data_IF_459078004737
#
_entry.id   IF_459078004737
#
_cell.length_a   1.000
_cell.length_b   1.000
_cell.length_c   1.000
_cell.angle_alpha   90.00
_cell.angle_beta   90.00
_cell.angle_gamma   90.00
#
_symmetry.space_group_name_H-M   'P 1'
#
loop_
_entity.id
_entity.type
_entity.pdbx_description
1 polymer ?
#
# COMPACT_ATOMS: atom_id res chain seq x y z
N UNK A 1 0.49 -118.77 -18.28
CA UNK A 1 0.82 -117.07 -18.38
C UNK A 1 -0.29 -115.82 -19.24
N UNK A 2 -1.17 -116.50 -20.14
CA UNK A 2 -1.99 -115.75 -20.32
C UNK A 2 -3.64 -114.74 -19.29
N UNK A 3 -3.23 -114.99 -18.50
CA UNK A 3 -4.61 -114.54 -17.31
C UNK A 3 -3.84 -113.81 -16.70
N UNK A 4 -2.42 -113.30 -16.25
CA UNK A 4 -2.21 -112.27 -16.07
C UNK A 4 -1.97 -110.94 -16.44
N UNK A 5 -1.24 -111.30 -17.94
CA UNK A 5 -1.42 -110.81 -18.85
C UNK A 5 -2.82 -109.74 -19.02
N UNK A 6 -3.76 -110.20 -19.28
CA UNK A 6 -5.04 -109.82 -19.54
C UNK A 6 -5.84 -109.05 -18.77
N UNK A 7 -5.47 -109.19 -16.75
CA UNK A 7 -5.52 -108.79 -16.18
C UNK A 7 -4.59 -107.32 -15.86
N UNK A 8 -3.80 -107.42 -16.26
CA UNK A 8 -2.70 -105.91 -16.39
C UNK A 8 -2.95 -105.35 -17.34
N UNK A 9 -3.53 -106.01 -18.69
CA UNK A 9 -4.36 -105.17 -20.06
C UNK A 9 -5.60 -104.48 -19.66
N UNK A 10 -6.53 -105.03 -18.98
CA UNK A 10 -7.81 -104.55 -18.11
C UNK A 10 -7.35 -103.26 -17.16
N UNK A 11 -6.52 -103.32 -16.46
CA UNK A 11 -6.39 -102.60 -15.50
C UNK A 11 -5.74 -100.82 -16.02
N UNK A 12 -4.73 -101.17 -17.25
CA UNK A 12 -4.19 -99.49 -17.84
C UNK A 12 -5.33 -99.37 -18.67
N UNK A 13 -6.60 -99.96 -19.18
CA UNK A 13 -7.60 -99.29 -19.99
C UNK A 13 -8.03 -98.95 -19.11
N UNK A 14 -8.73 -99.83 -17.95
CA UNK A 14 -9.61 -98.69 -16.93
C UNK A 14 -8.71 -97.36 -16.13
N UNK A 15 -7.65 -97.43 -15.94
CA UNK A 15 -6.80 -96.75 -16.06
C UNK A 15 -6.86 -95.17 -17.02
N UNK A 16 -6.66 -95.55 -18.19
CA UNK A 16 -7.06 -94.46 -19.11
C UNK A 16 -7.92 -93.93 -19.59
N UNK A 17 -9.59 -95.28 -19.41
CA UNK A 17 -10.57 -94.03 -19.40
C UNK A 17 -10.68 -93.52 -18.55
N UNK A 18 -10.37 -93.90 -16.76
CA UNK A 18 -10.56 -92.65 -15.79
C UNK A 18 -9.58 -90.95 -16.07
N UNK A 19 -8.92 -91.52 -17.11
CA UNK A 19 -7.87 -90.51 -17.05
C UNK A 19 -8.07 -89.52 -18.01
N UNK A 20 -9.10 -90.24 -19.32
CA UNK A 20 -10.03 -89.35 -19.97
C UNK A 20 -11.21 -88.70 -19.54
N UNK A 21 -11.30 -89.27 -18.33
CA UNK A 21 -13.22 -89.14 -17.96
C UNK A 21 -12.55 -87.62 -17.13
N UNK A 22 -11.45 -87.79 -16.44
CA UNK A 22 -10.40 -86.38 -15.37
C UNK A 22 -10.29 -85.53 -16.43
N UNK A 23 -9.73 -85.98 -18.03
CA UNK A 23 -9.77 -84.86 -18.63
C UNK A 23 -10.92 -84.52 -19.26
N UNK A 24 -11.87 -83.53 -18.77
CA UNK A 24 -12.95 -82.94 -18.49
C UNK A 24 -12.70 -81.69 -19.45
N UNK A 25 -13.05 -82.05 -21.02
CA UNK A 25 -12.49 -80.76 -21.89
C UNK A 25 -13.98 -79.96 -21.86
N UNK A 26 -14.93 -80.72 -21.09
CA UNK A 26 -16.16 -79.96 -21.07
C UNK A 26 -16.62 -78.71 -20.49
N UNK A 27 -15.60 -78.85 -18.70
CA UNK A 27 -15.62 -77.74 -17.85
C UNK A 27 -14.33 -77.11 -18.49
N UNK A 28 -13.34 -77.13 -19.28
CA UNK A 28 -12.48 -76.20 -19.33
C UNK A 28 -13.10 -75.32 -20.72
N UNK A 29 -14.23 -76.34 -21.55
CA UNK A 29 -15.06 -75.30 -22.28
C UNK A 29 -16.05 -74.36 -22.10
N UNK A 30 -16.69 -74.86 -20.79
CA UNK A 30 -17.51 -73.43 -20.40
C UNK A 30 -16.63 -72.69 -19.79
N UNK A 31 -15.38 -73.03 -18.76
CA UNK A 31 -14.89 -71.99 -18.35
C UNK A 31 -14.55 -70.77 -19.50
N UNK A 32 -14.00 -71.37 -20.91
CA UNK A 32 -13.47 -70.56 -21.66
C UNK A 32 -14.72 -69.60 -22.32
N UNK A 33 -15.73 -70.18 -22.75
CA UNK A 33 -16.80 -69.65 -22.54
C UNK A 33 -17.46 -68.36 -21.70
N UNK A 34 -17.07 -68.97 -20.21
CA UNK A 34 -17.14 -67.92 -19.28
C UNK A 34 -16.33 -66.77 -19.27
N UNK A 35 -14.76 -66.76 -20.04
CA UNK A 35 -14.09 -66.01 -20.30
C UNK A 35 -14.41 -65.32 -21.48
N UNK A 36 -15.22 -65.50 -22.21
CA UNK A 36 -15.51 -65.02 -23.33
C UNK A 36 -16.69 -64.02 -23.50
N UNK A 37 -17.43 -64.54 -22.67
CA UNK A 37 -18.53 -63.37 -21.86
C UNK A 37 -18.21 -62.13 -20.90
N UNK A 38 -17.20 -62.92 -20.13
CA UNK A 38 -16.72 -61.77 -19.64
C UNK A 38 -15.94 -60.95 -19.80
N UNK A 39 -14.89 -61.37 -21.24
CA UNK A 39 -14.25 -59.95 -22.08
C UNK A 39 -15.41 -59.20 -22.98
N UNK A 40 -16.44 -60.05 -23.37
CA UNK A 40 -17.70 -59.04 -23.99
C UNK A 40 -17.60 -58.03 -23.01
N UNK A 41 -18.57 -58.78 -21.43
CA UNK A 41 -18.86 -57.34 -20.86
C UNK A 41 -17.70 -56.39 -20.38
N UNK A 42 -16.66 -56.75 -20.13
CA UNK A 42 -15.42 -56.12 -20.02
C UNK A 42 -15.07 -54.62 -21.24
N UNK A 43 -15.53 -55.44 -22.49
CA UNK A 43 -15.38 -54.07 -23.69
C UNK A 43 -16.67 -53.25 -23.73
N UNK A 44 -17.50 -54.17 -23.79
CA UNK A 44 -19.17 -53.34 -23.28
C UNK A 44 -18.93 -52.01 -22.18
N UNK A 45 -17.99 -52.16 -20.56
CA UNK A 45 -17.86 -51.13 -19.91
C UNK A 45 -16.90 -50.42 -20.37
N UNK A 46 -15.91 -50.60 -21.14
CA UNK A 46 -14.76 -50.07 -21.31
C UNK A 46 -15.53 -49.20 -22.66
N UNK A 47 -16.23 -49.50 -23.22
CA UNK A 47 -16.86 -48.13 -24.39
C UNK A 47 -17.97 -47.84 -23.34
N UNK A 48 -18.65 -48.35 -22.48
CA UNK A 48 -19.70 -47.21 -22.21
C UNK A 48 -18.70 -45.73 -21.15
N UNK A 49 -17.66 -46.75 -20.57
CA UNK A 49 -16.60 -45.61 -19.49
C UNK A 49 -15.77 -44.25 -21.00
N UNK A 50 -15.76 -44.85 -22.17
CA UNK A 50 -14.96 -44.19 -23.12
C UNK A 50 -16.02 -43.24 -23.83
N UNK A 51 -17.50 -43.18 -23.69
CA UNK A 51 -18.54 -42.37 -23.76
C UNK A 51 -18.64 -41.45 -22.82
N UNK A 52 -18.54 -42.20 -21.62
CA UNK A 52 -18.89 -41.07 -20.69
C UNK A 52 -18.06 -40.04 -20.49
N UNK A 53 -16.39 -40.51 -20.45
CA UNK A 53 -15.78 -39.09 -20.37
C UNK A 53 -15.43 -38.75 -21.71
N UNK A 54 -15.81 -38.86 -22.83
CA UNK A 54 -15.55 -38.71 -23.85
C UNK A 54 -16.97 -37.42 -23.82
N UNK A 55 -18.48 -37.41 -23.20
CA UNK A 55 -19.28 -36.76 -22.71
C UNK A 55 -18.79 -35.34 -21.43
N UNK A 56 -18.43 -36.02 -20.38
CA UNK A 56 -17.71 -35.06 -19.50
C UNK A 56 -16.99 -34.01 -20.58
N UNK A 57 -16.14 -34.46 -21.14
CA UNK A 57 -15.13 -33.64 -21.63
C UNK A 57 -15.68 -32.38 -22.61
N UNK A 58 -16.75 -32.95 -23.40
CA UNK A 58 -17.62 -32.22 -24.11
C UNK A 58 -17.97 -30.91 -22.96
N UNK A 59 -18.89 -31.47 -22.01
CA UNK A 59 -19.59 -30.61 -21.24
C UNK A 59 -18.61 -30.13 -20.45
N UNK A 60 -17.83 -29.97 -20.21
CA UNK A 60 -16.50 -29.39 -20.04
C UNK A 60 -16.05 -28.21 -21.09
N UNK A 61 -15.98 -28.99 -21.86
CA UNK A 61 -15.50 -27.63 -23.11
C UNK A 61 -16.68 -27.03 -23.11
N UNK A 62 -17.52 -27.05 -23.58
CA UNK A 62 -18.66 -26.51 -23.22
C UNK A 62 -19.00 -25.57 -22.18
N UNK A 63 -18.93 -25.50 -20.89
CA UNK A 63 -18.89 -24.85 -19.81
C UNK A 63 -17.62 -23.49 -19.95
N UNK A 64 -16.46 -24.30 -20.21
CA UNK A 64 -15.20 -23.22 -20.64
C UNK A 64 -15.43 -22.51 -21.72
N UNK A 65 -16.34 -22.70 -22.95
CA UNK A 65 -16.45 -22.47 -23.92
C UNK A 65 -17.62 -20.81 -23.59
N UNK A 66 -18.66 -21.55 -22.75
CA UNK A 66 -19.61 -20.58 -21.90
C UNK A 66 -18.85 -19.15 -20.96
N UNK A 67 -17.75 -20.17 -20.59
CA UNK A 67 -17.55 -18.68 -18.88
C UNK A 67 -16.51 -17.98 -20.05
N UNK A 68 -15.59 -18.30 -20.87
CA UNK A 68 -14.59 -17.82 -22.04
C UNK A 68 -15.25 -16.49 -22.79
N UNK A 69 -16.44 -17.20 -23.16
CA UNK A 69 -17.30 -15.63 -23.48
C UNK A 69 -18.53 -14.79 -22.41
N UNK A 70 -18.33 -15.17 -21.79
CA UNK A 70 -18.70 -14.31 -20.71
C UNK A 70 -17.88 -13.41 -19.98
N UNK A 71 -16.39 -14.16 -19.40
CA UNK A 71 -15.37 -13.59 -19.44
C UNK A 71 -14.81 -12.53 -20.21
N UNK A 72 -15.17 -12.88 -21.23
CA UNK A 72 -14.88 -12.07 -22.84
C UNK A 72 -15.68 -11.25 -22.80
N UNK A 73 -17.22 -11.19 -22.11
CA UNK A 73 -18.10 -10.32 -22.09
C UNK A 73 -18.34 -9.43 -21.06
N UNK A 74 -17.53 -8.58 -19.78
CA UNK A 74 -18.07 -7.71 -19.59
C UNK A 74 -17.91 -6.25 -20.17
N UNK A 75 -18.33 -5.99 -21.17
CA UNK A 75 -18.88 -4.57 -21.33
C UNK A 75 -18.04 -3.46 -21.24
N UNK A 76 -17.06 -2.58 -22.63
CA UNK A 76 -16.07 -1.86 -22.58
C UNK A 76 -17.11 -0.57 -21.84
N UNK A 77 -18.30 -0.35 -21.68
CA UNK A 77 -18.71 0.45 -20.67
C UNK A 77 -19.11 0.31 -19.38
N UNK A 78 -18.90 -1.06 -18.89
CA UNK A 78 -18.77 -1.42 -17.65
C UNK A 78 -17.20 -1.15 -16.96
N UNK A 79 -16.09 -1.16 -17.39
CA UNK A 79 -14.57 -0.95 -17.66
C UNK A 79 -14.68 0.64 -17.30
N UNK A 80 -15.48 1.72 -18.48
CA UNK A 80 -15.13 3.11 -18.38
C UNK A 80 -15.55 3.56 -16.67
N UNK A 81 -17.36 2.91 -16.56
CA UNK A 81 -18.07 3.38 -15.28
C UNK A 81 -16.89 3.12 -14.06
N UNK A 82 -16.57 2.08 -14.02
CA UNK A 82 -15.59 1.31 -12.56
C UNK A 82 -14.04 2.67 -12.93
N UNK A 83 -13.96 2.69 -13.92
CA UNK A 83 -12.66 3.66 -14.17
C UNK A 83 -12.72 5.11 -13.49
N UNK A 84 -13.99 5.60 -13.65
CA UNK A 84 -14.55 7.15 -13.74
C UNK A 84 -14.54 7.10 -11.94
N UNK A 85 -15.49 5.75 -11.54
CA UNK A 85 -15.67 5.90 -10.31
C UNK A 85 -14.45 5.50 -9.39
N UNK A 86 -13.55 5.03 -9.57
CA UNK A 86 -11.98 5.07 -9.26
C UNK A 86 -11.09 6.71 -9.29
N UNK A 87 -11.20 7.23 -10.30
CA UNK A 87 -10.98 8.22 -10.73
C UNK A 87 -11.62 9.49 -9.72
N UNK A 88 -12.97 9.30 -9.54
CA UNK A 88 -13.58 10.68 -8.62
C UNK A 88 -13.57 9.85 -7.03
N UNK A 89 -13.44 8.64 -6.85
CA UNK A 89 -12.90 8.10 -5.62
C UNK A 89 -11.41 8.65 -5.15
N UNK A 90 -10.65 8.99 -6.26
CA UNK A 90 -9.44 9.23 -6.12
C UNK A 90 -9.03 10.75 -5.75
N UNK A 91 -9.99 11.66 -6.20
CA UNK A 91 -10.25 12.98 -6.53
C UNK A 91 -10.74 13.51 -5.07
N UNK A 92 -11.87 12.61 -4.79
CA UNK A 92 -12.38 12.57 -2.83
C UNK A 92 -11.32 12.73 -2.45
N UNK A 93 -10.50 11.62 -2.23
CA UNK A 93 -9.85 11.34 -1.04
C UNK A 93 -8.59 12.61 -1.26
N UNK A 94 -8.31 13.43 -2.81
CA UNK A 94 -7.37 14.34 -2.53
C UNK A 94 -8.06 15.92 -1.98
N UNK A 95 -9.10 15.95 -2.51
CA UNK A 95 -10.40 16.76 -1.67
C UNK A 95 -10.15 17.29 0.05
N UNK A 96 -10.25 15.69 0.40
CA UNK A 96 -10.81 15.38 1.51
C UNK A 96 -8.88 16.13 2.61
N UNK A 97 -8.24 15.10 1.98
CA UNK A 97 -6.90 15.50 2.62
C UNK A 97 -6.23 17.24 2.29
N UNK A 98 -7.02 17.51 1.14
CA UNK A 98 -6.79 18.78 1.04
C UNK A 98 -6.99 20.09 2.03
N UNK A 99 -8.38 19.30 2.28
CA UNK A 99 -9.30 19.95 3.60
C UNK A 99 -9.10 19.95 4.96
N UNK A 100 -8.33 18.86 5.12
CA UNK A 100 -7.78 18.46 6.37
C UNK A 100 -6.75 18.80 6.56
N UNK A 101 -5.45 19.54 5.54
CA UNK A 101 -4.40 20.31 5.95
C UNK A 101 -5.14 21.57 5.66
N UNK A 102 -6.20 22.49 4.65
CA UNK A 102 -6.78 23.40 5.24
C UNK A 102 -7.29 23.65 6.64
N UNK A 103 -8.15 22.45 7.45
CA UNK A 103 -8.30 22.85 8.80
C UNK A 103 -7.11 23.28 9.36
N UNK A 104 -6.55 22.27 9.38
CA UNK A 104 -4.40 22.31 9.85
C UNK A 104 -4.17 23.78 10.53
N UNK A 105 -4.25 24.18 8.99
CA UNK A 105 -3.71 25.43 9.13
C UNK A 105 -4.16 26.83 9.70
N UNK A 106 -5.70 26.42 9.17
CA UNK A 106 -6.72 27.52 9.82
C UNK A 106 -6.53 27.43 11.17
N UNK A 107 -6.65 26.39 11.93
CA UNK A 107 -5.92 26.25 13.39
C UNK A 107 -5.14 27.15 13.75
N UNK A 108 -4.18 26.54 13.39
CA UNK A 108 -2.54 27.19 13.22
C UNK A 108 -2.50 28.71 13.00
N UNK A 109 -3.28 29.32 12.30
CA UNK A 109 -3.61 30.58 12.11
C UNK A 109 -4.38 31.34 13.26
N UNK A 110 -5.66 30.30 13.35
CA UNK A 110 -6.43 30.73 15.18
C UNK A 110 -5.75 31.07 15.79
N UNK A 111 -4.66 30.12 16.14
CA UNK A 111 -3.49 29.57 17.23
C UNK A 111 -2.90 31.16 17.48
N UNK A 112 -1.74 31.35 16.46
CA UNK A 112 -0.99 32.37 16.40
C UNK A 112 -1.39 33.81 16.59
N UNK A 113 -2.69 34.03 16.29
CA UNK A 113 -3.60 34.93 16.37
C UNK A 113 -4.18 35.24 17.50
N UNK A 114 -4.61 34.25 17.89
CA UNK A 114 -4.82 34.01 19.64
C UNK A 114 -3.94 33.91 20.76
N UNK A 115 -2.84 33.56 20.30
CA UNK A 115 -1.25 33.71 21.15
C UNK A 115 -0.90 34.85 21.15
N UNK A 116 -1.54 35.81 21.96
CA UNK A 116 -1.10 37.13 22.07
C UNK A 116 0.15 37.32 22.40
N UNK A 117 1.00 37.76 21.52
CA UNK A 117 2.71 38.01 21.79
C UNK A 117 3.12 38.29 23.19
N UNK A 118 1.98 39.35 23.83
CA UNK A 118 1.64 39.25 25.19
C UNK A 118 2.63 38.48 25.99
N UNK A 119 2.47 37.15 26.08
CA UNK A 119 2.53 36.15 27.19
C UNK A 119 3.86 35.53 26.79
N UNK A 120 4.72 35.42 25.78
CA UNK A 120 6.10 34.95 25.47
C UNK A 120 7.00 36.34 25.90
N UNK A 121 6.86 37.34 26.31
CA UNK A 121 8.09 38.83 26.14
C UNK A 121 7.74 39.72 27.02
N UNK A 122 6.97 39.18 28.55
CA UNK A 122 7.02 40.04 29.59
C UNK A 122 7.69 39.05 30.96
N UNK A 123 9.07 39.26 31.08
CA UNK A 123 9.76 39.38 32.16
C UNK A 123 9.70 40.48 32.68
N UNK A 124 9.08 41.09 34.08
CA UNK A 124 8.94 42.01 35.16
C UNK A 124 10.05 43.16 35.09
N UNK A 125 10.03 43.98 34.15
CA UNK A 125 10.38 45.12 34.16
C UNK A 125 10.06 46.13 33.02
N UNK A 126 8.75 46.55 33.40
CA UNK A 126 7.87 47.21 32.58
C UNK A 126 8.53 48.33 32.38
N UNK A 127 9.21 49.47 33.25
CA UNK A 127 9.75 50.56 33.13
C UNK A 127 11.34 50.67 31.80
N UNK A 128 11.95 49.69 32.24
CA UNK A 128 13.29 49.83 31.14
C UNK A 128 12.78 49.64 29.49
N UNK A 129 12.33 48.60 29.02
CA UNK A 129 11.45 48.03 28.52
C UNK A 129 10.73 48.93 27.67
N UNK A 130 9.77 50.25 28.37
CA UNK A 130 9.27 50.98 27.79
C UNK A 130 10.13 52.32 27.84
N UNK A 131 10.78 51.94 28.42
CA UNK A 131 11.95 53.17 27.89
C UNK A 131 12.33 53.02 26.88
N UNK A 132 12.70 51.80 26.94
CA UNK A 132 13.59 51.73 25.14
C UNK A 132 13.12 51.42 23.83
N UNK A 133 11.51 51.56 24.81
CA UNK A 133 11.10 50.95 22.97
C UNK A 133 10.41 52.97 22.98
N UNK A 134 10.41 53.83 24.04
CA UNK A 134 10.13 55.12 23.55
C UNK A 134 11.68 56.13 22.95
N UNK A 135 12.55 55.37 23.48
CA UNK A 135 13.90 55.90 22.64
C UNK A 135 14.15 55.53 21.42
N UNK A 136 13.36 54.33 21.26
CA UNK A 136 13.73 53.37 19.84
C UNK A 136 12.26 54.19 19.05
N UNK A 137 10.91 54.66 19.64
CA UNK A 137 10.19 55.68 18.25
C UNK A 137 10.57 56.65 18.65
N UNK A 138 11.95 57.13 19.28
CA UNK A 138 12.33 58.45 18.99
C UNK A 138 13.07 58.54 17.93
N UNK A 139 13.70 57.52 17.51
CA UNK A 139 14.48 57.43 16.20
C UNK A 139 15.96 57.08 16.58
N UNK A 140 15.95 56.53 17.99
CA UNK A 140 17.37 56.68 18.74
C UNK A 140 17.78 54.92 18.70
N UNK A 141 19.16 54.66 18.06
CA UNK A 141 19.20 53.00 18.25
C UNK A 141 20.64 53.35 18.75
N UNK A 142 20.93 52.16 19.53
CA UNK A 142 22.41 52.09 20.51
C UNK A 142 22.85 50.57 19.62
N UNK A 143 24.14 50.81 18.88
CA UNK A 143 24.46 49.48 18.17
C UNK A 143 26.28 49.88 18.79
N UNK A 144 26.39 48.36 19.43
CA UNK A 144 28.18 48.19 19.24
C UNK A 144 28.81 47.84 18.41
N UNK A 145 30.06 48.95 18.24
CA UNK A 145 30.88 48.34 16.94
C UNK A 145 31.16 47.03 17.25
N UNK A 146 30.92 46.17 16.50
CA UNK A 146 32.03 45.02 16.28
C UNK A 146 33.57 44.85 16.38
N UNK A 147 34.15 46.01 16.03
CA UNK A 147 35.93 45.95 15.32
C UNK A 147 36.08 47.01 16.86
N UNK A 148 35.36 47.89 16.88
CA UNK A 148 36.05 48.46 18.23
C UNK A 148 35.41 48.48 19.45
N UNK A 149 34.56 47.78 19.90
CA UNK A 149 33.63 48.15 21.08
C UNK A 149 33.44 49.28 21.86
N UNK A 150 33.35 50.53 20.64
CA UNK A 150 32.60 51.64 21.04
C UNK A 150 31.50 51.66 20.73
N UNK A 151 30.20 52.55 21.19
CA UNK A 151 28.82 52.63 21.40
C UNK A 151 28.54 53.77 20.09
N UNK A 152 28.02 53.23 19.62
CA UNK A 152 27.18 54.39 18.31
C UNK A 152 25.74 54.12 18.18
N UNK A 153 25.41 55.51 18.78
CA UNK A 153 24.16 56.03 18.33
C UNK A 153 23.59 56.22 17.21
N UNK A 154 22.68 55.98 16.60
CA UNK A 154 22.03 55.73 15.57
C UNK A 154 20.90 56.95 15.76
N UNK A 155 20.75 58.08 14.96
CA UNK A 155 19.59 59.14 15.59
C UNK A 155 18.93 59.38 14.20
N UNK A 156 18.09 58.94 14.10
CA UNK A 156 16.77 59.39 12.68
C UNK A 156 15.86 60.34 13.16
N UNK A 157 16.47 61.79 12.39
CA UNK A 157 15.61 62.72 12.76
C UNK A 157 15.23 63.41 11.30
N UNK A 158 14.83 64.99 11.56
CA UNK A 158 13.70 65.06 10.30
C UNK A 158 15.17 65.60 9.02
N UNK A 159 16.16 66.02 9.51
CA UNK A 159 17.29 66.50 8.37
C UNK A 159 18.17 64.86 8.00
N UNK A 160 17.60 64.09 8.43
CA UNK A 160 18.56 62.48 7.46
C UNK A 160 18.61 61.32 9.28
N UNK A 161 19.58 60.42 8.60
CA UNK A 161 20.25 59.78 9.51
C UNK A 161 21.41 59.72 10.08
N UNK A 162 21.58 60.22 11.05
CA UNK A 162 22.63 60.69 12.14
C UNK A 162 23.16 59.70 12.77
N UNK A 163 24.68 59.61 12.56
CA UNK A 163 25.68 58.40 13.63
C UNK A 163 26.45 58.98 14.52
N UNK A 164 26.29 58.85 15.66
CA UNK A 164 27.24 59.41 16.90
C UNK A 164 27.67 58.75 17.74
N UNK A 165 29.20 58.79 17.65
CA UNK A 165 30.04 57.80 18.56
C UNK A 165 29.78 58.44 19.86
N UNK A 166 29.57 57.31 20.85
CA UNK A 166 29.27 57.93 22.38
C UNK A 166 30.90 57.23 22.95
N UNK A 167 31.93 58.49 22.75
CA UNK A 167 33.26 57.97 22.87
C UNK A 167 33.30 59.13 24.67
N UNK A 168 33.95 58.46 25.64
CA UNK A 168 34.50 58.74 27.06
C UNK A 168 34.90 60.14 26.88
N UNK A 169 35.31 61.14 26.16
CA UNK A 169 35.94 62.36 25.35
C UNK A 169 35.51 63.24 25.77
N UNK A 170 34.03 62.99 25.74
CA UNK A 170 32.76 64.08 25.55
C UNK A 170 31.82 63.93 26.89
N UNK A 171 31.45 65.11 27.67
CA UNK A 171 30.49 64.80 28.75
C UNK A 171 29.49 64.38 28.36
N UNK A 172 28.76 63.86 29.38
CA UNK A 172 27.37 62.86 29.20
C UNK A 172 26.41 63.66 28.83
N UNK A 173 26.58 65.04 29.62
CA UNK A 173 25.74 66.69 29.29
C UNK A 173 25.52 67.31 27.70
N UNK A 174 26.67 67.19 27.19
CA UNK A 174 27.15 67.00 25.93
C UNK A 174 26.62 66.59 24.96
N UNK A 175 26.62 64.96 25.09
CA UNK A 175 26.39 64.42 23.96
C UNK A 175 24.78 63.93 24.00
N UNK A 176 24.03 64.09 25.32
CA UNK A 176 22.61 64.47 25.35
C UNK A 176 21.92 65.74 24.87
N UNK A 177 22.60 66.61 25.03
CA UNK A 177 21.99 67.78 24.39
C UNK A 177 22.31 67.74 22.40
N UNK A 178 23.09 66.94 22.36
CA UNK A 178 22.89 66.57 20.75
C UNK A 178 22.37 65.99 20.20
N UNK A 179 22.44 64.86 21.03
CA UNK A 179 21.07 63.72 20.81
C UNK A 179 19.68 64.45 20.61
N UNK A 180 19.67 64.76 21.66
CA UNK A 180 18.15 65.69 21.79
C UNK A 180 18.12 67.07 20.36
N UNK A 181 19.27 67.44 20.11
CA UNK A 181 18.94 68.63 18.76
C UNK A 181 18.66 67.77 16.91
N UNK A 182 19.60 66.38 17.10
CA UNK A 182 19.73 66.38 16.21
C UNK A 182 18.12 65.03 15.96
N UNK A 183 17.49 64.97 17.38
CA UNK A 183 16.35 64.20 17.15
C UNK A 183 14.46 65.12 16.63
N UNK A 184 15.05 66.55 17.05
CA UNK A 184 14.16 67.30 17.75
C UNK A 184 14.20 68.41 16.06
N UNK A 185 15.48 68.12 15.61
CA UNK A 185 15.55 69.76 14.86
C UNK A 185 16.35 70.60 15.29
N UNK A 186 16.97 71.75 14.70
CA UNK A 186 17.02 73.09 15.23
C UNK A 186 15.84 73.75 15.42
N UNK A 187 15.33 74.21 16.57
CA UNK A 187 14.71 75.71 16.74
C UNK A 187 14.96 76.33 15.83
#
# INVERSE_FOLDING_TARGET
>A
MDKQQSSISKNIVSEIISLKKKFETSDNIEMIQEIQDNIRKIEEAMNKKSEQTRNELRALSRKLKTLKSSAKRPNDQNERDFNDLIIKHEREKLVTALEATLETLQNELYQLEHTNVEDLVLPKQDAISLQLHIYRSLGIQFFEDQDTHKLKARVEGPDGVHTVFVDDRHSQHFIANYLWELSTGPN
#
